data_IF_678856316967
#
_entry.id   IF_678856316967
#
_cell.length_a   1.000
_cell.length_b   1.000
_cell.length_c   1.000
_cell.angle_alpha   90.00
_cell.angle_beta   90.00
_cell.angle_gamma   90.00
#
_symmetry.space_group_name_H-M   'P 1'
#
loop_
_entity.id
_entity.type
_entity.pdbx_description
1 polymer ?
#
# COMPACT_ATOMS: atom_id res chain seq x y z
N UNK A 1 31.54 -4.13 67.58
CA UNK A 1 30.33 -4.09 67.97
C UNK A 1 29.24 -3.72 67.27
N UNK A 2 28.46 -4.43 67.34
CA UNK A 2 26.99 -4.27 66.74
C UNK A 2 25.89 -3.35 66.70
N UNK A 3 25.54 -3.06 65.80
CA UNK A 3 23.86 -2.64 65.40
C UNK A 3 23.41 -2.61 63.65
N UNK A 4 22.62 -3.38 63.71
CA UNK A 4 21.73 -3.41 61.92
C UNK A 4 21.02 -3.02 62.69
N UNK A 5 20.38 -2.36 61.50
CA UNK A 5 19.10 -1.54 61.93
C UNK A 5 18.02 -2.21 60.80
N UNK A 6 16.97 -2.42 62.23
CA UNK A 6 15.74 -3.29 62.04
C UNK A 6 15.18 -2.77 61.03
N UNK A 7 14.00 -3.71 60.17
CA UNK A 7 13.29 -3.56 58.78
C UNK A 7 12.12 -2.49 59.12
N UNK A 8 11.82 -1.53 58.40
CA UNK A 8 10.98 -0.74 58.53
C UNK A 8 9.37 -1.17 58.85
N UNK A 9 8.54 -1.33 59.39
CA UNK A 9 6.67 -1.79 59.12
C UNK A 9 6.41 -0.84 58.28
N UNK A 10 5.58 -1.67 57.21
CA UNK A 10 4.68 -0.55 56.66
C UNK A 10 3.31 -0.08 57.11
N UNK A 11 3.48 0.99 56.75
CA UNK A 11 2.00 1.69 57.52
C UNK A 11 1.22 1.79 56.50
N UNK A 12 -0.51 1.50 57.16
CA UNK A 12 -1.71 0.88 56.38
C UNK A 12 -1.46 1.56 55.28
N UNK A 13 -2.37 1.06 54.28
CA UNK A 13 -2.64 1.47 53.00
C UNK A 13 -4.07 1.92 52.97
N UNK A 14 -3.86 3.50 52.70
CA UNK A 14 -5.56 4.01 52.42
C UNK A 14 -6.25 3.36 51.38
N UNK A 15 -7.35 3.25 51.90
CA UNK A 15 -8.55 2.64 51.11
C UNK A 15 -8.93 4.13 49.89
N UNK A 16 -8.68 3.80 49.32
CA UNK A 16 -8.80 5.07 48.09
C UNK A 16 -9.13 4.35 46.63
N UNK A 17 -10.83 3.73 46.53
CA UNK A 17 -11.16 3.48 45.58
C UNK A 17 -11.49 4.63 44.52
N UNK A 18 -10.62 4.53 43.48
CA UNK A 18 -10.58 5.54 42.07
C UNK A 18 -11.82 4.73 41.51
N UNK A 19 -12.62 5.52 40.92
CA UNK A 19 -14.10 5.59 39.55
C UNK A 19 -13.40 4.76 38.98
N UNK A 20 -13.86 3.75 38.33
CA UNK A 20 -13.46 3.43 36.91
C UNK A 20 -13.63 4.43 35.78
N UNK A 21 -12.32 5.13 35.20
CA UNK A 21 -11.91 5.44 33.84
C UNK A 21 -13.56 5.74 32.82
N UNK A 22 -14.10 6.03 32.41
CA UNK A 22 -14.72 6.14 31.31
C UNK A 22 -14.28 5.81 29.78
N UNK A 23 -14.74 5.10 29.19
CA UNK A 23 -14.86 4.51 27.98
C UNK A 23 -14.96 5.48 27.05
N UNK A 24 -13.75 6.09 26.47
CA UNK A 24 -13.53 6.92 25.30
C UNK A 24 -14.32 6.45 24.10
N UNK A 25 -15.20 6.89 23.95
CA UNK A 25 -15.71 6.57 22.04
C UNK A 25 -15.27 7.19 21.48
N UNK A 26 -14.40 6.93 20.49
CA UNK A 26 -13.83 7.58 19.36
C UNK A 26 -12.66 7.05 18.64
N UNK A 27 -12.71 5.77 18.48
CA UNK A 27 -11.86 5.16 17.41
C UNK A 27 -12.67 4.91 15.99
N UNK A 28 -12.04 5.93 15.31
CA UNK A 28 -12.46 5.66 13.86
C UNK A 28 -12.45 4.08 13.42
N UNK A 29 -13.43 3.48 13.40
CA UNK A 29 -13.08 1.70 12.78
C UNK A 29 -13.30 2.28 11.38
N UNK A 30 -11.79 2.18 10.88
CA UNK A 30 -11.34 1.57 9.54
C UNK A 30 -12.63 0.51 9.22
N UNK A 31 -13.63 0.60 8.39
CA UNK A 31 -14.39 -0.46 7.85
C UNK A 31 -13.42 -1.50 6.79
N UNK A 32 -13.42 -2.56 6.98
CA UNK A 32 -12.65 -3.08 5.71
C UNK A 32 -13.73 -3.28 4.75
N UNK A 33 -12.87 -3.21 3.52
CA UNK A 33 -13.56 -3.11 2.06
C UNK A 33 -14.38 -4.33 2.26
N UNK A 34 -15.23 -4.70 1.78
CA UNK A 34 -16.47 -5.36 1.43
C UNK A 34 -15.74 -6.63 0.44
N UNK A 35 -15.55 -7.93 0.74
CA UNK A 35 -14.63 -9.06 0.12
C UNK A 35 -15.24 -8.66 -1.40
N UNK A 36 -14.71 -8.14 -2.38
CA UNK A 36 -15.01 -8.74 -3.72
C UNK A 36 -14.82 -10.43 -4.35
N UNK A 37 -15.82 -10.51 -4.96
CA UNK A 37 -15.96 -11.95 -5.09
C UNK A 37 -14.43 -12.36 -6.04
N UNK A 38 -13.83 -13.14 -5.88
CA UNK A 38 -12.24 -13.40 -6.58
C UNK A 38 -13.11 -13.97 -8.43
N UNK A 39 -13.10 -13.34 -9.11
CA UNK A 39 -13.09 -12.80 -10.57
C UNK A 39 -12.43 -13.77 -11.40
N UNK A 40 -11.26 -14.22 -11.00
CA UNK A 40 -9.84 -14.65 -11.58
C UNK A 40 -8.96 -13.98 -12.35
N UNK A 41 -9.57 -13.05 -12.91
CA UNK A 41 -8.87 -12.23 -13.28
C UNK A 41 -7.34 -11.68 -12.40
N UNK A 42 -6.08 -11.71 -12.83
CA UNK A 42 -4.59 -11.41 -13.06
C UNK A 42 -4.32 -9.94 -13.58
N UNK A 43 -3.88 -9.02 -12.96
CA UNK A 43 -3.31 -7.98 -14.00
C UNK A 43 -2.01 -9.07 -14.08
N UNK A 44 -1.71 -8.60 -15.73
CA UNK A 44 -0.53 -9.00 -16.03
C UNK A 44 0.56 -8.06 -16.89
N UNK A 45 0.41 -6.97 -17.46
CA UNK A 45 0.73 -5.74 -17.65
C UNK A 45 0.63 -4.47 -16.46
N UNK A 46 1.84 -3.63 -16.42
CA UNK A 46 1.59 -2.75 -15.54
C UNK A 46 2.23 -1.77 -16.28
N UNK A 47 1.83 -0.37 -15.52
CA UNK A 47 2.58 0.92 -15.85
C UNK A 47 2.89 1.72 -14.56
N UNK A 48 4.15 2.19 -14.25
CA UNK A 48 4.86 2.69 -13.33
C UNK A 48 5.01 4.03 -14.03
N UNK A 49 4.59 5.25 -12.81
CA UNK A 49 4.47 6.72 -13.32
C UNK A 49 5.21 7.74 -12.57
N UNK A 50 6.55 8.17 -12.54
CA UNK A 50 6.77 8.96 -11.64
C UNK A 50 6.67 9.95 -12.20
N UNK A 51 5.74 10.94 -11.45
CA UNK A 51 5.69 12.45 -11.89
C UNK A 51 6.18 13.61 -10.73
N UNK A 52 7.55 13.82 -10.75
CA UNK A 52 8.37 14.34 -9.40
C UNK A 52 7.50 15.66 -9.07
N UNK A 53 7.45 16.62 -7.96
CA UNK A 53 7.00 17.42 -7.41
C UNK A 53 7.04 19.03 -7.91
N UNK A 54 7.78 18.47 -8.68
CA UNK A 54 8.19 20.32 -9.68
C UNK A 54 7.74 19.94 -11.46
N UNK A 55 7.72 20.88 -11.88
CA UNK A 55 7.27 20.95 -13.27
C UNK A 55 8.73 21.17 -13.94
N UNK A 56 9.95 20.81 -13.94
CA UNK A 56 10.78 21.22 -14.45
C UNK A 56 11.79 20.03 -13.92
N UNK A 57 11.19 19.36 -13.46
CA UNK A 57 11.58 17.88 -13.26
C UNK A 57 11.27 16.67 -13.49
N UNK A 58 11.63 16.11 -14.93
CA UNK A 58 11.79 14.80 -15.49
C UNK A 58 11.09 13.70 -15.37
N UNK A 59 9.79 13.88 -15.79
CA UNK A 59 8.58 12.68 -15.33
C UNK A 59 9.47 11.21 -15.84
N UNK A 60 9.30 10.17 -15.63
CA UNK A 60 9.91 8.77 -15.99
C UNK A 60 8.63 7.24 -15.83
N UNK A 61 8.68 6.76 -16.66
CA UNK A 61 8.02 5.81 -16.82
C UNK A 61 8.77 4.44 -16.76
N UNK A 62 8.07 3.49 -17.05
CA UNK A 62 8.36 1.96 -17.10
C UNK A 62 6.88 1.06 -17.19
N UNK A 63 6.99 0.35 -18.30
CA UNK A 63 6.03 -0.33 -18.77
C UNK A 63 6.46 -1.85 -18.83
N UNK A 64 6.13 -2.89 -18.07
CA UNK A 64 6.26 -3.87 -18.40
C UNK A 64 5.24 -4.83 -18.25
N UNK A 65 5.25 -6.24 -19.13
CA UNK A 65 4.57 -7.16 -19.52
C UNK A 65 4.71 -8.48 -19.21
N UNK A 66 3.63 -9.33 -18.62
CA UNK A 66 4.13 -11.11 -18.55
C UNK A 66 4.46 -11.64 -19.92
N UNK A 67 4.53 -11.11 -20.83
CA UNK A 67 4.57 -11.03 -22.44
C UNK A 67 6.36 -11.34 -22.73
N UNK A 68 6.97 -10.36 -21.50
CA UNK A 68 8.58 -10.55 -22.33
C UNK A 68 8.47 -9.07 -22.47
N UNK A 69 7.86 -7.49 -21.86
CA UNK A 69 7.67 -6.67 -22.87
C UNK A 69 8.21 -5.89 -21.17
N UNK A 70 9.55 -4.61 -21.47
CA UNK A 70 10.00 -4.04 -20.33
C UNK A 70 10.58 -2.86 -21.40
N UNK A 71 9.53 -1.53 -20.81
CA UNK A 71 10.26 -0.52 -21.45
C UNK A 71 10.26 0.54 -20.67
N UNK A 72 11.53 1.30 -20.71
CA UNK A 72 11.23 2.71 -19.42
C UNK A 72 11.89 3.70 -20.75
N UNK A 73 11.16 5.45 -19.98
CA UNK A 73 11.20 6.15 -20.81
C UNK A 73 11.29 7.14 -19.42
N UNK A 74 12.17 8.54 -19.79
CA UNK A 74 11.90 9.27 -18.91
C UNK A 74 12.24 10.66 -20.38
N UNK A 75 11.80 11.58 -19.32
CA UNK A 75 11.21 12.79 -19.84
C UNK A 75 9.86 12.88 -20.60
N UNK A 76 9.38 14.35 -20.68
CA UNK A 76 7.87 14.35 -20.75
C UNK A 76 7.28 14.04 -21.80
N UNK A 77 7.84 14.09 -23.36
CA UNK A 77 7.77 13.36 -24.54
C UNK A 77 7.57 12.38 -24.35
N UNK A 78 8.79 11.58 -24.55
CA UNK A 78 9.26 10.04 -24.64
C UNK A 78 8.09 9.36 -23.49
N UNK A 79 7.38 9.99 -22.20
CA UNK A 79 6.73 9.31 -21.10
C UNK A 79 5.53 8.94 -21.37
N UNK A 80 5.03 9.98 -21.84
CA UNK A 80 3.01 10.30 -22.73
C UNK A 80 3.58 9.14 -24.17
N UNK A 81 4.36 9.56 -25.18
CA UNK A 81 4.79 8.29 -26.05
C UNK A 81 4.57 6.64 -25.29
N UNK A 82 5.19 6.29 -24.23
CA UNK A 82 5.39 4.88 -23.42
C UNK A 82 3.78 4.63 -22.79
N UNK A 83 3.52 6.21 -22.63
CA UNK A 83 1.50 5.77 -21.92
C UNK A 83 1.14 4.85 -23.43
N UNK A 84 0.77 5.86 -24.16
CA UNK A 84 -0.12 5.90 -25.35
C UNK A 84 0.30 4.22 -25.92
N UNK A 85 1.70 4.14 -25.88
CA UNK A 85 1.91 2.48 -26.78
C UNK A 85 1.68 1.54 -25.35
N UNK A 86 1.19 1.73 -24.17
CA UNK A 86 1.45 0.76 -23.17
C UNK A 86 -0.47 0.28 -23.15
N UNK A 87 -1.11 1.53 -23.66
CA UNK A 87 -2.33 1.35 -23.95
C UNK A 87 -2.61 0.80 -24.97
N UNK A 88 -2.16 0.62 -26.23
CA UNK A 88 -2.60 -0.01 -27.40
C UNK A 88 -1.36 -1.67 -26.91
N UNK A 89 -0.88 -1.62 -26.39
CA UNK A 89 -0.01 -3.43 -26.47
C UNK A 89 -0.96 -3.68 -25.41
N UNK A 90 -2.00 -3.22 -24.14
CA UNK A 90 -2.75 -4.00 -23.97
C UNK A 90 -4.00 -4.59 -24.72
N UNK A 91 -4.07 -4.35 -25.80
CA UNK A 91 -5.42 -4.06 -26.39
C UNK A 91 -4.65 -5.46 -27.74
N UNK A 92 -3.61 -5.23 -28.49
CA UNK A 92 -2.79 -6.46 -28.95
C UNK A 92 -2.11 -7.54 -28.20
N UNK A 93 -1.55 -7.78 -27.17
CA UNK A 93 -0.82 -8.40 -26.44
C UNK A 93 -2.04 -9.63 -26.44
N UNK A 94 -0.98 -10.84 -27.41
CA UNK A 94 -1.71 -11.96 -27.15
C UNK A 94 -2.03 -12.82 -25.63
N UNK A 95 -0.85 -12.54 -24.28
CA UNK A 95 -1.41 -12.87 -23.44
C UNK A 95 -2.56 -12.29 -22.60
N UNK A 96 -3.04 -11.43 -23.02
CA UNK A 96 -4.15 -10.40 -22.65
C UNK A 96 -5.58 -10.46 -23.50
N UNK A 97 -5.06 -10.83 -24.24
CA UNK A 97 -6.36 -11.04 -25.14
C UNK A 97 -6.13 -12.35 -25.89
N UNK A 98 -6.87 -13.35 -24.93
CA UNK A 98 -7.11 -14.75 -25.43
C UNK A 98 -7.62 -14.99 -27.14
N UNK A 99 -6.70 -15.35 -27.54
CA UNK A 99 -6.91 -15.52 -28.99
C UNK A 99 -8.66 -16.19 -29.22
N UNK A 100 -9.65 -15.40 -29.44
CA UNK A 100 -10.92 -16.17 -29.71
C UNK A 100 -10.61 -16.87 -31.28
N UNK A 101 -10.22 -18.42 -30.87
CA UNK A 101 -9.92 -18.98 -31.88
C UNK A 101 -11.63 -19.36 -32.41
N UNK A 102 -11.20 -18.89 -33.40
CA UNK A 102 -12.48 -18.84 -34.52
C UNK A 102 -12.38 -20.08 -34.86
N UNK A 103 -13.34 -20.80 -34.16
CA UNK A 103 -14.42 -22.34 -34.52
C UNK A 103 -14.62 -22.11 -35.89
#
# INVERSE_FOLDING_TARGET
MTARPGPAEPAPALDGSSAPKGVAEGVPSSVRPDPHADDGRRPIAWLHIVAPPSYGASPSVRSWCSCGRDLFAAGRARALALITDHAEHRTACSRLTPRREAA
#
